data_IF_334922498630
#
_entry.id   IF_334922498630
#
_cell.length_a   1.000
_cell.length_b   1.000
_cell.length_c   1.000
_cell.angle_alpha   90.00
_cell.angle_beta   90.00
_cell.angle_gamma   90.00
#
_symmetry.space_group_name_H-M   'P 1'
#
loop_
_entity.id
_entity.type
_entity.pdbx_description
1 polymer ?
#
# COMPACT_ATOMS: atom_id res chain seq x y z
N UNK A 1 -12.91 -22.46 2.82
CA UNK A 1 -11.01 -22.57 3.42
C UNK A 1 -10.48 -21.43 2.57
N UNK A 2 -11.58 -20.60 2.91
CA UNK A 2 -11.15 -19.22 1.57
C UNK A 2 -10.86 -17.74 2.38
N UNK A 3 -11.09 -17.64 3.95
CA UNK A 3 -11.43 -16.79 4.99
C UNK A 3 -9.84 -16.60 5.92
N UNK A 4 -8.79 -17.47 5.53
CA UNK A 4 -7.70 -16.95 6.25
C UNK A 4 -6.82 -16.25 5.34
N UNK A 5 -6.37 -15.06 5.42
CA UNK A 5 -5.77 -14.29 4.77
C UNK A 5 -3.94 -14.61 4.54
N UNK A 6 -3.99 -15.97 4.04
CA UNK A 6 -2.65 -16.09 3.41
C UNK A 6 -2.27 -15.42 2.23
N UNK A 7 -1.14 -14.71 2.65
CA UNK A 7 -1.22 -13.22 1.44
C UNK A 7 -0.86 -13.70 0.10
N UNK A 8 -1.80 -13.94 -0.48
CA UNK A 8 -2.02 -14.48 -2.31
C UNK A 8 -0.50 -14.05 -2.80
N UNK A 9 -0.02 -12.67 -2.74
CA UNK A 9 0.78 -11.96 -3.11
C UNK A 9 2.37 -12.60 -3.13
N UNK A 10 2.54 -13.78 -2.05
CA UNK A 10 3.86 -14.15 -1.91
C UNK A 10 4.01 -15.62 -2.23
N UNK A 11 3.21 -16.17 -2.95
CA UNK A 11 2.62 -17.83 -2.89
C UNK A 11 3.83 -18.08 -4.32
N UNK A 12 5.14 -18.75 -3.89
CA UNK A 12 5.72 -19.36 -4.10
C UNK A 12 5.47 -20.85 -4.65
N UNK A 13 6.15 -21.70 -5.74
CA UNK A 13 6.00 -22.85 -6.28
C UNK A 13 7.04 -23.64 -6.15
N UNK A 14 7.43 -24.77 -5.79
CA UNK A 14 8.36 -25.45 -6.27
C UNK A 14 7.86 -26.66 -6.32
N UNK A 15 8.47 -27.30 -7.94
CA UNK A 15 7.34 -28.00 -8.28
C UNK A 15 9.29 -29.09 -8.43
N UNK A 16 9.00 -30.39 -8.05
CA UNK A 16 10.31 -31.19 -7.88
C UNK A 16 9.69 -32.92 -8.67
N UNK A 17 10.46 -33.15 -9.73
CA UNK A 17 10.57 -34.13 -10.74
C UNK A 17 9.03 -34.45 -11.46
N UNK A 18 8.34 -34.98 -12.32
CA UNK A 18 7.19 -35.33 -13.25
C UNK A 18 6.74 -34.72 -13.14
N UNK A 19 5.66 -35.12 -11.66
CA UNK A 19 4.40 -35.16 -11.09
C UNK A 19 4.13 -33.58 -10.56
N UNK A 20 5.14 -33.64 -9.48
CA UNK A 20 5.75 -31.85 -8.61
C UNK A 20 5.57 -30.92 -9.84
N UNK A 21 6.84 -31.05 -10.76
CA UNK A 21 6.91 -29.72 -11.83
C UNK A 21 6.00 -29.75 -12.73
N UNK A 22 5.18 -30.83 -12.88
CA UNK A 22 3.88 -30.95 -13.80
C UNK A 22 2.63 -29.72 -13.16
N UNK A 23 2.38 -30.16 -11.87
CA UNK A 23 1.36 -29.36 -11.03
C UNK A 23 1.35 -28.16 -10.80
N UNK A 24 3.13 -27.59 -10.78
CA UNK A 24 3.28 -26.11 -10.15
C UNK A 24 3.46 -25.58 -11.76
N UNK A 25 3.66 -25.77 -12.68
CA UNK A 25 3.90 -25.70 -14.16
C UNK A 25 1.93 -25.45 -14.55
N UNK A 26 1.29 -26.59 -14.03
CA UNK A 26 -0.34 -26.26 -14.06
C UNK A 26 -0.84 -25.07 -13.62
N UNK A 27 -0.82 -25.47 -12.53
CA UNK A 27 -0.92 -24.08 -11.25
C UNK A 27 -0.79 -22.76 -12.11
N UNK A 28 0.62 -22.38 -12.37
CA UNK A 28 1.11 -20.70 -13.29
C UNK A 28 0.12 -20.86 -14.54
N UNK A 29 0.48 -22.13 -15.00
CA UNK A 29 -0.62 -21.56 -16.71
C UNK A 29 -2.05 -21.84 -16.35
N UNK A 30 -2.81 -22.25 -15.23
CA UNK A 30 -4.26 -22.24 -15.43
C UNK A 30 -4.92 -21.05 -14.42
N UNK A 31 -3.81 -21.11 -13.17
CA UNK A 31 -4.49 -20.22 -11.99
C UNK A 31 -3.19 -19.23 -11.71
N UNK A 32 -3.00 -18.18 -12.62
CA UNK A 32 -1.59 -17.67 -12.52
C UNK A 32 -2.11 -16.33 -11.29
N UNK A 33 -3.03 -16.19 -11.28
CA UNK A 33 -3.66 -15.01 -9.94
C UNK A 33 -3.20 -15.38 -8.74
N UNK A 34 -3.11 -17.00 -8.28
CA UNK A 34 -2.60 -17.59 -7.41
C UNK A 34 -1.21 -17.64 -7.13
N UNK A 35 -0.68 -17.46 -8.07
CA UNK A 35 0.72 -17.70 -8.23
C UNK A 35 2.22 -16.47 -8.33
N UNK A 36 3.09 -16.61 -6.75
CA UNK A 36 3.42 -15.41 -7.83
C UNK A 36 4.97 -15.44 -8.38
N UNK A 37 5.44 -16.83 -8.10
CA UNK A 37 6.64 -17.08 -8.65
C UNK A 37 6.64 -18.99 -9.01
N UNK A 38 7.22 -19.35 -9.66
CA UNK A 38 7.58 -20.81 -9.76
C UNK A 38 8.81 -20.84 -10.39
N UNK A 39 9.79 -22.41 -9.50
CA UNK A 39 10.80 -22.89 -10.05
C UNK A 39 10.19 -24.54 -10.13
N UNK A 40 10.52 -25.11 -11.48
CA UNK A 40 10.22 -26.28 -11.99
C UNK A 40 11.47 -27.20 -12.87
N UNK A 41 11.36 -28.20 -11.71
CA UNK A 41 12.85 -29.06 -12.20
C UNK A 41 11.83 -30.55 -12.67
N UNK A 42 12.44 -30.80 -13.68
CA UNK A 42 12.08 -32.36 -14.11
C UNK A 42 10.42 -32.97 -14.59
N UNK A 43 9.83 -31.36 -15.48
CA UNK A 43 8.39 -31.96 -15.64
C UNK A 43 7.98 -30.84 -16.62
N UNK A 44 6.69 -30.76 -17.35
CA UNK A 44 6.32 -30.76 -18.71
C UNK A 44 5.05 -29.94 -17.96
N UNK A 45 3.94 -29.37 -19.23
CA UNK A 45 2.81 -28.88 -19.21
C UNK A 45 2.28 -29.82 -20.22
N UNK A 46 1.30 -30.84 -19.19
CA UNK A 46 0.26 -31.39 -20.12
C UNK A 46 -0.76 -30.62 -21.58
N UNK A 47 -0.88 -31.44 -21.99
CA UNK A 47 -1.86 -31.00 -23.23
C UNK A 47 -3.31 -30.99 -22.68
N UNK A 48 -3.48 -31.28 -21.63
CA UNK A 48 -4.54 -31.23 -20.94
C UNK A 48 -4.72 -29.76 -20.20
N UNK A 49 -3.49 -29.12 -19.83
CA UNK A 49 -3.13 -28.06 -18.89
C UNK A 49 -3.40 -26.96 -20.09
N UNK A 50 -2.76 -26.92 -20.94
CA UNK A 50 -2.45 -26.27 -21.70
C UNK A 50 -3.74 -25.95 -22.47
N UNK A 51 -4.69 -26.71 -22.92
CA UNK A 51 -6.17 -26.80 -23.09
C UNK A 51 -6.95 -25.59 -22.70
N UNK A 52 -6.67 -25.78 -20.67
CA UNK A 52 -6.71 -24.82 -20.10
C UNK A 52 -6.07 -23.42 -19.46
N UNK A 53 -5.06 -23.53 -19.78
CA UNK A 53 -3.96 -22.08 -20.07
C UNK A 53 -4.26 -21.30 -20.36
N UNK A 54 -4.55 -19.91 -19.76
CA UNK A 54 -4.42 -18.53 -19.77
C UNK A 54 -3.07 -17.95 -20.11
N UNK A 55 -2.89 -17.63 -20.81
CA UNK A 55 -1.39 -15.98 -21.25
C UNK A 55 -2.13 -14.87 -20.32
N UNK A 56 -1.32 -15.16 -18.74
CA UNK A 56 -0.82 -14.74 -17.91
C UNK A 56 0.19 -14.53 -17.32
N UNK A 57 1.32 -13.19 -16.88
CA UNK A 57 2.70 -13.56 -16.55
C UNK A 57 2.82 -14.11 -15.35
N UNK A 58 3.72 -14.98 -15.17
CA UNK A 58 4.35 -15.46 -14.05
C UNK A 58 5.44 -16.30 -14.17
N UNK A 59 6.71 -15.06 -13.25
CA UNK A 59 8.16 -15.51 -13.22
C UNK A 59 8.29 -16.82 -12.78
N UNK A 60 9.11 -17.37 -13.50
CA UNK A 60 9.45 -19.00 -13.48
C UNK A 60 10.71 -19.50 -13.80
N UNK A 61 11.56 -20.04 -13.32
CA UNK A 61 12.75 -20.91 -13.59
C UNK A 61 12.55 -22.64 -13.83
N UNK A 62 13.13 -22.62 -14.69
CA UNK A 62 12.98 -24.36 -15.36
C UNK A 62 13.85 -25.09 -15.69
N UNK A 63 13.80 -25.86 -15.53
CA UNK A 63 14.93 -27.43 -15.54
C UNK A 63 14.26 -28.28 -15.63
N UNK A 64 14.98 -29.33 -16.79
CA UNK A 64 15.02 -30.55 -17.71
C UNK A 64 13.14 -30.12 -18.02
N UNK A 65 13.09 -29.57 -18.59
CA UNK A 65 11.80 -29.40 -19.53
C UNK A 65 11.42 -29.38 -20.62
N UNK A 66 10.62 -29.52 -21.61
CA UNK A 66 10.53 -29.30 -22.97
C UNK A 66 9.98 -28.49 -23.22
N UNK A 67 10.68 -28.23 -25.09
CA UNK A 67 10.26 -26.68 -25.54
C UNK A 67 8.71 -26.06 -25.51
N UNK A 68 7.95 -27.15 -25.36
CA UNK A 68 5.82 -26.39 -25.85
C UNK A 68 6.06 -25.32 -24.64
N UNK A 69 6.84 -26.69 -23.23
CA UNK A 69 6.33 -25.54 -22.09
C UNK A 69 7.43 -23.99 -22.02
N UNK A 70 8.39 -24.03 -22.44
CA UNK A 70 9.14 -22.62 -22.52
C UNK A 70 8.67 -21.94 -23.54
N UNK A 71 7.95 -22.22 -24.82
CA UNK A 71 7.90 -21.56 -25.58
C UNK A 71 6.36 -21.31 -25.08
N UNK A 72 5.68 -21.95 -24.12
CA UNK A 72 4.47 -21.55 -23.13
C UNK A 72 4.20 -20.12 -22.72
N UNK A 73 5.29 -20.27 -21.42
CA UNK A 73 5.49 -19.51 -20.16
C UNK A 73 6.85 -17.91 -20.91
N UNK A 74 7.57 -18.33 -22.36
CA UNK A 74 7.76 -17.02 -23.04
C UNK A 74 6.68 -16.42 -23.38
N UNK A 75 5.84 -16.44 -24.14
CA UNK A 75 4.17 -16.02 -24.20
C UNK A 75 4.14 -15.46 -23.57
N UNK A 76 3.52 -16.25 -22.43
CA UNK A 76 2.72 -16.15 -21.41
C UNK A 76 2.78 -14.72 -20.58
N UNK A 77 4.43 -14.79 -20.56
CA UNK A 77 5.54 -13.69 -19.67
C UNK A 77 5.37 -12.11 -20.61
N UNK A 78 5.01 -12.23 -22.05
CA UNK A 78 5.48 -11.20 -23.14
C UNK A 78 7.06 -11.02 -23.39
N UNK A 79 7.45 -12.19 -23.42
CA UNK A 79 9.26 -11.80 -23.02
C UNK A 79 9.95 -11.93 -24.36
N UNK A 80 10.95 -11.41 -24.74
CA UNK A 80 12.07 -11.20 -25.35
C UNK A 80 13.55 -12.43 -24.99
N UNK A 81 14.06 -12.72 -26.29
CA UNK A 81 15.47 -13.39 -25.94
C UNK A 81 16.23 -12.77 -25.53
N UNK A 82 16.91 -12.24 -24.03
CA UNK A 82 17.90 -11.40 -23.57
C UNK A 82 19.39 -12.06 -23.64
N UNK A 83 19.06 -13.39 -23.80
CA UNK A 83 20.65 -13.99 -24.19
C UNK A 83 20.16 -15.39 -23.85
N UNK A 84 21.22 -16.29 -23.88
CA UNK A 84 20.89 -17.84 -24.22
C UNK A 84 19.94 -18.48 -23.36
N UNK A 85 19.88 -18.52 -22.58
CA UNK A 85 18.86 -19.36 -21.23
C UNK A 85 17.56 -18.48 -20.73
N UNK A 86 17.34 -17.49 -21.18
CA UNK A 86 16.87 -15.85 -20.25
C UNK A 86 15.95 -15.24 -21.12
N UNK A 87 14.96 -15.09 -21.12
CA UNK A 87 14.14 -13.76 -21.64
C UNK A 87 13.14 -13.31 -20.45
N UNK A 88 13.38 -11.76 -20.76
CA UNK A 88 12.65 -10.90 -20.06
C UNK A 88 11.52 -10.11 -20.52
N UNK A 89 9.89 -9.57 -19.95
CA UNK A 89 9.67 -8.67 -20.32
C UNK A 89 9.99 -7.50 -20.64
N UNK A 90 10.24 -6.38 -21.92
CA UNK A 90 10.73 -4.87 -21.48
C UNK A 90 10.37 -4.29 -20.97
N UNK A 91 8.57 -4.24 -20.91
CA UNK A 91 8.20 -2.70 -19.97
C UNK A 91 7.89 -3.64 -17.93
N UNK A 92 8.21 -4.81 -18.30
CA UNK A 92 8.03 -5.59 -16.69
C UNK A 92 9.46 -6.61 -16.75
N UNK A 93 10.74 -6.45 -16.14
CA UNK A 93 12.19 -7.31 -16.27
C UNK A 93 11.80 -8.58 -15.14
N UNK A 94 10.51 -8.03 -14.15
CA UNK A 94 10.23 -9.44 -13.33
C UNK A 94 8.96 -10.68 -13.82
N UNK A 95 8.79 -10.08 -14.93
CA UNK A 95 7.99 -11.03 -16.15
C UNK A 95 9.57 -11.87 -16.83
N UNK A 96 9.84 -12.95 -16.20
CA UNK A 96 10.73 -13.72 -17.33
C UNK A 96 10.82 -15.19 -16.69
N UNK A 97 10.99 -15.78 -17.86
CA UNK A 97 11.59 -17.06 -18.04
C UNK A 97 13.24 -17.26 -17.89
N UNK A 98 13.62 -18.12 -17.12
CA UNK A 98 15.43 -18.76 -17.25
C UNK A 98 14.91 -20.24 -17.27
N UNK A 99 16.03 -20.59 -18.12
CA UNK A 99 16.74 -22.07 -17.97
C UNK A 99 17.80 -22.62 -17.53
N UNK A 100 17.55 -23.56 -16.30
CA UNK A 100 18.51 -23.54 -15.74
C UNK A 100 19.23 -25.53 -16.00
N UNK A 101 19.79 -25.80 -16.94
CA UNK A 101 20.36 -26.87 -17.73
C UNK A 101 20.71 -27.84 -16.80
N UNK A 102 21.08 -27.43 -15.54
CA UNK A 102 21.77 -28.78 -14.57
C UNK A 102 20.82 -27.91 -13.26
N UNK A 103 19.61 -28.06 -12.93
CA UNK A 103 19.90 -28.11 -11.07
C UNK A 103 20.16 -29.27 -10.19
N UNK A 104 21.10 -28.72 -9.43
CA UNK A 104 21.66 -29.16 -8.56
C UNK A 104 20.68 -28.46 -7.74
N UNK A 105 19.62 -29.77 -6.69
CA UNK A 105 19.19 -29.13 -5.65
C UNK A 105 19.73 -28.83 -4.37
N UNK A 106 21.03 -27.99 -4.69
CA UNK A 106 21.73 -27.79 -3.51
C UNK A 106 21.00 -26.65 -2.73
N UNK A 107 21.65 -26.18 -1.29
CA UNK A 107 21.20 -25.25 -0.62
C UNK A 107 22.18 -23.86 -1.33
N UNK A 108 23.01 -23.98 -1.79
CA UNK A 108 23.15 -22.92 -3.15
C UNK A 108 22.24 -22.70 -3.74
N UNK A 109 22.25 -23.67 -4.65
CA UNK A 109 21.34 -23.09 -5.76
C UNK A 109 19.43 -22.88 -5.22
N UNK A 110 19.17 -23.42 -4.25
CA UNK A 110 18.08 -22.77 -3.53
C UNK A 110 18.12 -21.27 -3.19
N UNK A 111 19.35 -21.13 -2.14
CA UNK A 111 19.15 -19.77 -1.59
C UNK A 111 19.65 -18.98 -3.24
N UNK A 112 19.76 -18.97 -4.10
CA UNK A 112 20.16 -18.58 -5.16
C UNK A 112 18.62 -18.26 -6.15
N UNK A 113 17.84 -19.52 -6.58
CA UNK A 113 16.62 -19.00 -6.65
C UNK A 113 15.56 -17.79 -5.31
N UNK A 114 15.69 -18.42 -4.27
CA UNK A 114 15.46 -17.47 -3.37
C UNK A 114 15.28 -15.88 -3.83
N UNK A 115 16.96 -15.51 -3.57
CA UNK A 115 17.76 -14.12 -3.79
C UNK A 115 17.16 -13.31 -5.26
N UNK A 116 16.89 -14.46 -6.21
CA UNK A 116 16.77 -14.16 -7.77
C UNK A 116 15.59 -13.78 -8.07
N UNK A 117 14.62 -14.53 -7.84
CA UNK A 117 13.67 -14.77 -8.08
C UNK A 117 12.65 -14.56 -7.25
N UNK A 118 12.58 -15.53 -6.01
CA UNK A 118 11.06 -15.02 -5.32
C UNK A 118 10.87 -13.90 -4.25
N UNK A 119 12.23 -13.71 -3.63
CA UNK A 119 12.47 -12.78 -2.88
C UNK A 119 11.77 -11.02 -3.75
N UNK A 120 12.23 -11.29 -5.04
CA UNK A 120 11.65 -10.02 -5.97
C UNK A 120 10.41 -9.77 -6.67
N UNK A 121 9.47 -11.24 -5.99
CA UNK A 121 8.17 -10.56 -6.70
C UNK A 121 7.40 -10.86 -5.99
N UNK A 122 6.11 -10.26 -6.04
CA UNK A 122 4.63 -10.39 -5.26
C UNK A 122 3.94 -10.58 -6.61
N UNK A 123 2.55 -10.94 -6.37
CA UNK A 123 1.76 -10.83 -7.15
C UNK A 123 0.29 -10.01 -6.03
N UNK A 124 -0.64 -8.86 -7.28
CA UNK A 124 -1.04 -8.33 -6.64
C UNK A 124 -2.53 -8.65 -7.47
N UNK A 125 -3.47 -7.88 -7.35
CA UNK A 125 -5.30 -8.54 -7.66
C UNK A 125 -5.49 -7.77 -8.76
N UNK A 126 -4.60 -7.02 -8.95
CA UNK A 126 -4.86 -5.78 -9.97
C UNK A 126 -4.94 -6.93 -11.34
N UNK A 127 -5.82 -6.22 -11.96
CA UNK A 127 -6.50 -7.02 -13.55
C UNK A 127 -7.15 -8.26 -12.66
N UNK A 128 -7.63 -8.90 -14.10
CA UNK A 128 -8.12 -10.54 -14.00
C UNK A 128 -7.27 -11.40 -13.28
N UNK A 129 -6.04 -11.37 -13.81
CA UNK A 129 -5.25 -12.31 -13.24
C UNK A 129 -3.59 -11.90 -12.54
N UNK A 130 -3.68 -10.67 -11.88
CA UNK A 130 -3.29 -10.19 -11.46
C UNK A 130 -2.16 -9.84 -11.83
N UNK A 131 -1.49 -9.00 -10.95
CA UNK A 131 0.02 -8.11 -11.88
C UNK A 131 1.56 -8.52 -10.79
N UNK A 132 2.64 -9.04 -12.13
CA UNK A 132 4.24 -9.13 -11.00
C UNK A 132 4.28 -8.08 -10.58
N UNK A 133 4.59 -8.12 -9.37
CA UNK A 133 4.81 -6.17 -8.77
C UNK A 133 6.52 -6.65 -8.23
N UNK A 134 7.09 -5.76 -7.99
CA UNK A 134 8.25 -5.63 -7.33
C UNK A 134 8.28 -5.99 -5.79
N UNK A 135 8.52 -6.68 -4.68
CA UNK A 135 8.64 -7.06 -3.18
C UNK A 135 10.03 -6.29 -3.07
N UNK A 136 9.43 -5.05 -2.22
CA UNK A 136 10.73 -4.01 -1.96
C UNK A 136 12.04 -5.44 -1.07
N UNK A 137 13.24 -5.48 -1.22
CA UNK A 137 14.39 -5.82 -0.25
C UNK A 137 14.48 -4.92 0.86
N UNK A 138 13.81 -4.79 2.02
CA UNK A 138 13.86 -4.34 3.38
C UNK A 138 15.33 -4.92 3.93
N UNK A 139 16.08 -5.51 3.76
CA UNK A 139 17.61 -5.94 4.18
C UNK A 139 18.63 -4.97 3.54
N UNK A 140 18.14 -4.56 2.43
CA UNK A 140 19.04 -3.37 1.67
C UNK A 140 19.10 -1.71 2.62
N UNK A 141 18.23 -1.87 3.64
CA UNK A 141 17.53 -0.18 3.47
C UNK A 141 18.21 -0.16 5.34
N UNK A 142 18.79 -1.48 5.84
CA UNK A 142 19.22 -1.57 7.09
C UNK A 142 17.91 -1.01 8.25
N UNK A 143 16.90 -1.64 7.79
CA UNK A 143 16.27 -1.12 9.31
C UNK A 143 16.40 -1.69 10.24
N UNK A 144 15.86 -0.57 11.10
CA UNK A 144 16.47 -1.01 12.73
C UNK A 144 14.71 -1.38 13.48
N UNK A 145 14.65 -2.28 14.46
CA UNK A 145 13.82 -2.48 14.46
C UNK A 145 14.24 -2.13 16.01
N UNK A 146 12.88 -1.76 16.81
CA UNK A 146 12.56 -1.47 18.41
C UNK A 146 11.88 -1.99 19.27
N UNK A 147 12.59 -2.59 20.07
CA UNK A 147 11.05 -3.28 20.65
C UNK A 147 11.53 -3.17 22.21
N UNK A 148 10.41 -2.67 22.76
CA UNK A 148 10.00 -2.01 24.10
C UNK A 148 10.50 -0.36 24.50
N UNK A 149 9.14 0.44 24.52
CA UNK A 149 9.64 1.67 24.99
C UNK A 149 8.66 2.10 25.84
N UNK A 150 8.87 1.87 27.27
CA UNK A 150 7.65 2.05 28.46
C UNK A 150 7.14 3.20 28.36
N UNK A 151 8.04 4.34 27.55
CA UNK A 151 7.86 5.62 28.04
C UNK A 151 6.46 5.98 26.39
N UNK A 152 6.57 5.09 25.59
CA UNK A 152 5.25 5.50 24.97
C UNK A 152 4.38 4.97 25.53
N UNK A 153 3.57 4.34 26.92
CA UNK A 153 2.56 3.87 27.02
C UNK A 153 2.70 2.26 27.40
N UNK A 154 1.41 2.19 27.83
CA UNK A 154 1.05 0.60 28.34
C UNK A 154 0.49 0.02 27.18
N UNK A 155 0.84 -1.17 26.51
CA UNK A 155 0.17 -1.69 25.28
C UNK A 155 -0.48 -2.95 26.48
N UNK A 156 -1.28 -3.06 26.83
CA UNK A 156 -1.52 -4.56 27.81
C UNK A 156 -0.70 -5.83 28.33
N UNK A 157 0.43 -5.10 28.65
CA UNK A 157 1.89 -5.28 28.94
C UNK A 157 2.22 -6.39 27.86
N UNK A 158 2.46 -5.58 26.32
CA UNK A 158 3.12 -5.62 25.12
C UNK A 158 4.23 -4.83 25.18
N UNK A 159 5.26 -5.32 24.93
CA UNK A 159 6.12 -3.86 24.55
C UNK A 159 5.33 -3.29 23.05
N UNK A 160 5.54 -1.86 22.95
CA UNK A 160 5.74 -1.28 21.43
C UNK A 160 6.88 -2.15 20.69
N UNK A 161 6.59 -2.05 19.43
CA UNK A 161 7.44 -2.05 18.35
C UNK A 161 7.21 -1.99 17.24
N UNK A 162 8.39 -1.15 16.73
CA UNK A 162 8.26 -0.30 15.24
C UNK A 162 9.52 -0.92 14.63
N UNK A 163 9.52 -0.79 13.29
CA UNK A 163 11.29 -0.65 12.32
C UNK A 163 10.92 0.44 11.84
N UNK A 164 12.29 1.32 11.76
CA UNK A 164 12.80 2.31 11.13
C UNK A 164 13.80 2.37 10.14
N UNK A 165 13.66 3.04 9.31
CA UNK A 165 14.11 3.14 8.15
C UNK A 165 14.91 4.86 8.37
N UNK A 166 16.13 4.82 8.34
CA UNK A 166 16.91 6.10 8.24
C UNK A 166 17.89 6.26 7.01
N UNK A 167 17.46 6.73 5.95
CA UNK A 167 18.30 6.70 4.62
C UNK A 167 19.70 7.24 4.85
N UNK A 168 20.30 6.27 4.08
CA UNK A 168 22.34 7.15 3.98
C UNK A 168 22.58 8.47 3.67
N UNK A 169 21.55 8.62 2.99
CA UNK A 169 21.54 10.45 2.50
C UNK A 169 21.09 11.38 4.05
N UNK A 170 20.01 10.70 4.53
CA UNK A 170 20.19 11.49 5.89
C UNK A 170 21.15 11.51 7.22
N UNK A 171 21.99 10.09 6.43
CA UNK A 171 22.73 10.39 7.76
C UNK A 171 23.84 11.07 7.46
N UNK A 172 24.09 11.17 6.37
CA UNK A 172 25.25 12.13 5.52
C UNK A 172 24.96 13.62 5.69
N UNK A 173 23.63 14.13 6.13
CA UNK A 173 23.41 15.31 5.59
C UNK A 173 23.94 16.30 7.04
N UNK A 174 24.44 17.70 7.05
CA UNK A 174 25.14 18.62 7.57
C UNK A 174 24.19 18.31 9.76
N UNK A 175 25.43 18.38 10.48
CA UNK A 175 24.48 18.32 11.68
C UNK A 175 23.55 19.62 12.04
N UNK A 176 22.29 19.12 12.16
CA UNK A 176 21.15 20.18 12.58
C UNK A 176 20.36 20.26 11.21
N UNK A 177 20.54 19.69 10.60
CA UNK A 177 19.75 19.52 9.42
C UNK A 177 18.59 18.77 9.90
N UNK A 178 17.20 18.79 9.40
CA UNK A 178 15.96 18.51 9.83
C UNK A 178 15.12 17.80 8.46
N UNK A 179 14.87 16.71 8.57
CA UNK A 179 13.88 15.78 7.71
C UNK A 179 12.65 15.49 7.72
N UNK A 180 11.67 15.20 6.58
CA UNK A 180 10.75 14.62 7.07
C UNK A 180 10.26 13.63 7.68
N UNK A 181 9.37 13.18 8.29
CA UNK A 181 8.93 11.69 8.58
C UNK A 181 7.69 11.13 8.16
N UNK A 182 7.84 9.67 7.80
CA UNK A 182 6.52 8.70 7.27
C UNK A 182 6.35 7.50 8.34
N UNK A 183 4.91 7.70 8.87
CA UNK A 183 4.42 6.57 9.25
C UNK A 183 3.55 5.83 8.49
N UNK A 184 3.78 4.83 8.61
CA UNK A 184 3.18 3.86 7.50
C UNK A 184 2.35 2.63 8.27
N UNK A 185 1.03 3.10 8.56
CA UNK A 185 0.20 1.91 9.31
C UNK A 185 -0.29 0.49 8.34
N UNK A 186 0.12 -0.98 9.27
CA UNK A 186 0.29 -2.13 8.59
C UNK A 186 -1.55 -2.41 7.95
N UNK A 187 -2.08 -3.53 7.71
CA UNK A 187 -2.88 -3.63 7.41
C UNK A 187 -3.41 -4.46 8.42
N UNK A 188 -4.69 -5.16 8.33
CA UNK A 188 -5.22 -6.04 9.65
C UNK A 188 -4.39 -7.53 8.93
N UNK A 189 -3.80 -8.51 10.28
CA UNK A 189 -3.38 -9.37 10.11
C UNK A 189 -1.78 -9.21 9.60
N UNK A 190 -1.44 -7.91 9.52
CA UNK A 190 0.12 -7.43 8.96
C UNK A 190 1.24 -7.37 9.91
N UNK A 191 2.26 -6.95 9.88
CA UNK A 191 3.31 -6.65 10.54
C UNK A 191 3.97 -5.48 10.04
N UNK A 192 5.36 -4.93 10.47
CA UNK A 192 5.94 -3.86 10.31
C UNK A 192 6.51 -4.02 8.77
N UNK A 193 7.34 -5.21 8.79
CA UNK A 193 7.87 -6.09 7.98
C UNK A 193 7.53 -6.18 6.09
N UNK A 194 5.88 -6.63 6.67
CA UNK A 194 5.35 -6.74 5.33
C UNK A 194 4.45 -5.44 4.52
N UNK A 195 4.25 -4.34 5.94
CA UNK A 195 3.83 -3.03 5.47
C UNK A 195 5.42 -2.51 4.85
N UNK A 196 6.60 -2.90 5.35
CA UNK A 196 7.34 -1.76 4.50
C UNK A 196 7.62 -2.82 3.22
N UNK A 197 7.66 -4.47 2.86
CA UNK A 197 7.95 -4.70 2.12
C UNK A 197 6.97 -4.45 0.69
N UNK A 198 5.31 -4.19 1.35
CA UNK A 198 4.04 -3.98 0.15
C UNK A 198 4.21 -2.62 -0.14
N UNK A 199 4.59 -1.11 1.26
CA UNK A 199 4.29 -0.44 0.84
C UNK A 199 5.59 0.54 0.22
N UNK A 200 6.81 0.12 0.44
CA UNK A 200 8.04 0.65 0.03
C UNK A 200 8.14 1.95 0.10
N UNK A 201 7.78 3.12 1.11
CA UNK A 201 8.17 4.27 1.33
C UNK A 201 9.45 4.06 1.91
N UNK A 202 10.32 3.43 2.59
CA UNK A 202 11.61 3.54 2.78
C UNK A 202 12.48 4.08 1.80
N UNK A 203 12.07 3.44 0.42
CA UNK A 203 12.56 3.19 -1.11
C UNK A 203 12.58 4.39 -1.44
N UNK A 204 11.19 5.16 -1.42
CA UNK A 204 10.85 6.48 -1.23
C UNK A 204 12.11 7.72 -0.80
N UNK A 205 11.77 7.48 0.66
CA UNK A 205 12.92 7.87 1.97
C UNK A 205 14.20 7.52 1.43
N UNK A 206 14.90 7.00 0.68
CA UNK A 206 16.70 6.70 0.72
C UNK A 206 16.52 8.03 -0.46
N UNK A 207 15.09 8.17 -1.55
CA UNK A 207 15.63 8.75 -3.00
C UNK A 207 15.45 10.41 -2.51
N UNK A 208 14.17 10.85 -1.74
CA UNK A 208 13.80 11.72 -1.24
C UNK A 208 14.07 12.34 -0.09
N UNK A 209 14.99 11.56 0.65
CA UNK A 209 15.57 12.35 2.16
C UNK A 209 14.22 12.59 3.26
N UNK A 210 13.88 11.17 3.59
CA UNK A 210 12.92 11.14 4.70
C UNK A 210 12.89 9.85 5.42
N UNK A 211 12.78 10.33 6.51
CA UNK A 211 13.16 8.74 7.52
C UNK A 211 10.97 8.05 7.79
N UNK A 212 11.25 6.69 7.42
CA UNK A 212 10.15 5.98 7.30
C UNK A 212 10.04 4.89 8.80
N UNK A 213 9.10 5.42 9.06
CA UNK A 213 8.79 4.14 10.69
C UNK A 213 7.13 3.29 10.22
N UNK A 214 7.01 2.25 10.43
CA UNK A 214 6.11 1.05 10.61
C UNK A 214 6.12 0.75 11.83
N UNK A 215 5.31 1.19 12.36
CA UNK A 215 4.45 0.91 13.83
C UNK A 215 3.87 -0.60 13.95
N UNK A 216 3.89 -1.02 14.89
CA UNK A 216 3.17 -2.41 14.84
C UNK A 216 2.08 -2.23 15.56
N UNK A 217 0.52 -2.77 15.30
CA UNK A 217 -0.38 -2.16 15.99
C UNK A 217 -0.94 -2.97 17.35
N UNK A 218 -1.72 -2.29 18.04
CA UNK A 218 -0.69 -2.60 19.79
C UNK A 218 -1.74 -4.33 20.24
N UNK A 219 -2.45 -4.58 19.04
CA UNK A 219 -2.61 -5.83 19.38
C UNK A 219 -1.90 -7.24 18.54
N UNK A 220 -1.59 -6.78 17.38
CA UNK A 220 -0.34 -7.45 16.78
C UNK A 220 -0.94 -7.98 15.68
N UNK A 221 -2.21 -7.37 15.39
CA UNK A 221 -3.40 -7.85 14.66
C UNK A 221 -4.35 -6.68 13.49
N UNK A 222 -4.13 -5.73 14.17
CA UNK A 222 -5.57 -4.66 14.09
C UNK A 222 -4.85 -3.05 14.87
N UNK A 223 -5.49 -2.46 14.51
CA UNK A 223 -5.74 -1.07 15.06
C UNK A 223 -6.79 -0.52 15.63
N UNK A 224 -6.97 -0.29 16.91
CA UNK A 224 -8.12 0.55 17.67
C UNK A 224 -8.81 1.58 16.59
N UNK A 225 -8.94 1.26 15.69
CA UNK A 225 -9.33 2.33 14.71
C UNK A 225 -10.95 2.85 15.39
N UNK A 226 -11.63 2.59 15.90
CA UNK A 226 -12.62 3.05 16.77
C UNK A 226 -12.86 3.48 18.13
N UNK A 227 -11.66 3.59 18.72
CA UNK A 227 -11.14 3.84 20.07
C UNK A 227 -11.75 3.10 21.05
N UNK A 228 -12.35 2.09 21.06
CA UNK A 228 -12.64 1.23 22.44
C UNK A 228 -11.99 1.56 23.11
N UNK A 229 -12.85 1.73 24.29
CA UNK A 229 -12.31 1.86 25.85
C UNK A 229 -11.65 0.44 26.52
N UNK A 230 -12.07 -0.67 25.79
CA UNK A 230 -11.30 -1.58 26.56
C UNK A 230 -10.24 -2.74 25.04
N UNK A 231 -9.97 -1.62 24.58
CA UNK A 231 -8.49 -1.36 23.58
C UNK A 231 -7.70 -0.74 24.07
N UNK A 232 -6.16 -1.10 23.54
CA UNK A 232 -5.23 0.15 23.55
C UNK A 232 -5.72 1.03 22.38
N UNK A 233 -5.64 2.43 23.28
CA UNK A 233 -5.29 3.55 22.21
C UNK A 233 -4.35 4.07 21.43
N UNK A 234 -4.39 3.08 20.09
CA UNK A 234 -3.65 3.37 19.34
C UNK A 234 -3.20 4.73 18.63
N UNK A 235 -4.39 5.40 18.49
CA UNK A 235 -4.34 6.60 18.45
C UNK A 235 -3.27 7.79 19.39
N UNK A 236 -3.11 7.39 20.60
CA UNK A 236 -1.80 8.27 21.60
C UNK A 236 -0.93 7.43 21.46
N UNK A 237 -0.73 6.25 20.97
CA UNK A 237 0.51 5.36 21.01
C UNK A 237 1.43 6.16 19.96
N UNK A 238 0.81 6.37 18.43
CA UNK A 238 0.79 6.88 17.38
C UNK A 238 1.29 8.55 17.28
N UNK A 239 1.13 9.07 18.22
CA UNK A 239 1.13 10.43 18.85
C UNK A 239 2.57 10.69 19.46
N UNK A 240 2.14 9.35 20.64
CA UNK A 240 3.65 9.36 21.58
C UNK A 240 5.13 9.05 20.68
N UNK A 241 4.68 8.05 19.75
CA UNK A 241 5.87 7.61 18.37
C UNK A 241 6.22 8.83 17.94
N UNK A 242 5.01 9.26 17.21
CA UNK A 242 5.88 10.78 16.73
C UNK A 242 7.20 11.55 17.55
N UNK A 243 6.15 12.17 18.74
CA UNK A 243 7.15 12.72 19.85
C UNK A 243 8.15 12.16 19.95
N UNK A 244 8.45 10.86 20.08
CA UNK A 244 9.67 9.74 20.31
C UNK A 244 10.48 10.01 19.36
N UNK A 245 10.50 9.96 18.40
CA UNK A 245 11.02 10.30 16.38
C UNK A 245 11.54 11.94 16.39
N UNK A 246 10.42 13.05 16.50
CA UNK A 246 11.34 14.20 16.61
C UNK A 246 11.87 14.50 17.70
N UNK A 247 12.23 13.53 19.07
CA UNK A 247 13.03 14.04 19.95
C UNK A 247 14.70 13.47 19.60
N UNK A 248 14.25 11.61 18.65
CA UNK A 248 15.52 10.65 18.82
C UNK A 248 16.18 11.13 17.21
N UNK A 249 15.56 11.49 16.82
CA UNK A 249 15.85 11.66 15.24
C UNK A 249 16.18 12.93 14.63
N UNK A 250 16.61 13.42 13.48
CA UNK A 250 16.78 14.57 12.75
C UNK A 250 15.11 14.95 11.96
N UNK A 251 14.15 15.05 12.79
CA UNK A 251 12.76 14.94 12.01
C UNK A 251 12.51 16.39 12.27
N UNK A 252 11.70 17.02 11.19
CA UNK A 252 11.29 18.14 11.44
C UNK A 252 9.72 18.18 11.61
N UNK A 253 9.57 18.62 12.51
CA UNK A 253 8.08 18.23 13.84
C UNK A 253 7.24 19.17 12.90
N UNK A 254 7.36 20.32 11.72
CA UNK A 254 6.47 20.81 10.78
C UNK A 254 6.23 19.75 9.81
N UNK A 255 6.82 18.70 9.39
CA UNK A 255 6.83 17.70 8.07
C UNK A 255 6.69 16.26 8.45
N UNK A 256 5.21 15.93 9.45
CA UNK A 256 5.05 14.68 9.55
C UNK A 256 3.89 14.09 8.79
N UNK A 257 3.77 12.83 8.33
CA UNK A 257 2.88 12.67 7.03
C UNK A 257 2.76 11.21 7.73
N UNK A 258 0.92 10.55 7.79
CA UNK A 258 0.49 9.27 7.71
C UNK A 258 0.03 8.61 6.53
N UNK A 259 0.31 7.98 6.51
CA UNK A 259 -0.68 6.45 5.65
C UNK A 259 -0.34 5.36 6.30
N UNK A 260 -1.06 4.13 5.23
CA UNK A 260 -1.58 2.81 5.87
C UNK A 260 -2.34 2.18 5.37
N UNK A 261 -2.54 1.25 5.15
CA UNK A 261 -3.42 0.44 4.00
C UNK A 261 -4.56 -0.66 4.93
N UNK A 262 -5.59 -0.54 4.45
CA UNK A 262 -6.60 -1.48 4.82
C UNK A 262 -6.76 -0.79 6.22
N UNK A 263 -7.18 -1.74 7.77
CA UNK A 263 -7.32 -1.12 8.98
C UNK A 263 -6.03 -0.22 9.22
N UNK A 264 -4.53 0.22 9.04
CA UNK A 264 -4.05 0.49 8.64
C UNK A 264 -4.08 2.44 8.42
N UNK A 265 -4.65 2.46 7.40
CA UNK A 265 -5.29 3.07 6.74
C UNK A 265 -6.47 3.88 7.57
N UNK A 266 -6.81 3.09 8.13
CA UNK A 266 -8.37 4.24 9.01
C UNK A 266 -7.47 4.58 10.22
N UNK A 267 -6.64 3.95 10.58
CA UNK A 267 -5.38 4.40 11.99
C UNK A 267 -4.96 5.31 11.47
N UNK A 268 -4.59 5.94 9.97
CA UNK A 268 -3.70 7.00 9.21
C UNK A 268 -4.51 8.15 10.04
N UNK A 269 -6.02 7.77 9.64
CA UNK A 269 -7.16 8.70 9.21
C UNK A 269 -7.82 8.97 10.60
N UNK A 270 -7.75 7.85 11.89
CA UNK A 270 -8.11 8.31 13.11
C UNK A 270 -6.95 9.30 14.19
N UNK A 271 -5.24 9.11 14.05
CA UNK A 271 -4.50 9.70 14.30
C UNK A 271 -4.25 11.12 13.93
N UNK A 272 -4.98 11.18 12.52
CA UNK A 272 -4.98 12.91 11.70
C UNK A 272 -6.29 13.52 12.74
N UNK A 273 -7.47 12.83 12.70
CA UNK A 273 -8.57 13.20 13.80
C UNK A 273 -8.20 13.72 14.65
N UNK A 274 -7.48 12.68 15.75
CA UNK A 274 -7.19 13.35 16.70
C UNK A 274 -5.88 14.04 17.35
N UNK A 275 -5.03 13.91 16.42
CA UNK A 275 -3.91 14.75 17.01
C UNK A 275 -3.58 15.83 15.77
N UNK A 276 -4.67 16.79 15.16
CA UNK A 276 -4.36 17.17 13.85
C UNK A 276 -3.11 18.05 13.79
N UNK A 277 -2.85 18.90 15.41
CA UNK A 277 -2.01 19.37 15.90
C UNK A 277 -0.10 18.68 15.45
N UNK A 278 -0.27 17.47 15.14
CA UNK A 278 1.18 16.87 14.78
C UNK A 278 1.26 16.97 13.50
N UNK A 279 0.27 16.58 12.47
CA UNK A 279 0.12 16.04 11.17
C UNK A 279 0.14 17.02 10.40
N UNK A 280 0.78 17.06 9.29
CA UNK A 280 0.81 17.57 8.01
C UNK A 280 0.03 17.64 6.81
N UNK A 281 -0.03 16.65 6.63
CA UNK A 281 -0.55 15.79 5.70
C UNK A 281 -0.95 14.20 5.68
N UNK A 282 -2.09 13.51 4.75
CA UNK A 282 -1.94 11.95 5.14
C UNK A 282 -2.39 11.38 3.47
N UNK A 283 -2.22 10.38 3.56
CA UNK A 283 -1.96 9.67 2.07
C UNK A 283 -2.80 8.50 2.23
N UNK A 284 -3.87 8.00 2.81
CA UNK A 284 -4.21 6.67 3.32
C UNK A 284 -4.63 5.78 1.92
N UNK A 285 -4.69 4.82 2.02
CA UNK A 285 -4.71 3.19 0.94
C UNK A 285 -5.47 2.55 1.07
N UNK A 286 -6.41 2.18 0.06
CA UNK A 286 -7.78 0.82 0.45
C UNK A 286 -8.24 0.79 2.01
N UNK A 287 -8.69 2.03 3.04
CA UNK A 287 -8.80 2.18 4.30
C UNK A 287 -10.74 1.81 4.44
N UNK A 288 -10.65 1.10 5.33
CA UNK A 288 -12.02 1.51 5.74
C UNK A 288 -12.30 2.66 7.12
N UNK A 289 -13.37 3.09 6.65
CA UNK A 289 -13.69 4.23 7.45
C UNK A 289 -14.43 3.87 8.87
N UNK A 290 -13.72 4.62 9.77
CA UNK A 290 -14.08 4.14 11.36
C UNK A 290 -15.35 3.86 11.79
N UNK A 291 -15.98 5.03 11.07
CA UNK A 291 -17.87 4.57 11.14
C UNK A 291 -18.47 3.37 10.44
N UNK A 292 -17.44 2.21 9.81
CA UNK A 292 -17.98 1.47 8.56
C UNK A 292 -19.36 0.46 9.70
N UNK A 293 -19.12 0.56 10.71
CA UNK A 293 -20.02 -0.47 11.64
C UNK A 293 -21.52 0.11 11.84
N UNK A 294 -21.64 1.68 11.67
CA UNK A 294 -22.64 2.20 11.39
C UNK A 294 -23.48 2.31 10.43
N UNK A 295 -24.37 1.18 10.41
CA UNK A 295 -24.86 1.17 8.67
C UNK A 295 -25.49 2.45 8.03
N UNK A 296 -26.00 2.36 6.96
CA UNK A 296 -26.27 3.24 5.76
C UNK A 296 -26.80 4.30 5.68
N UNK A 297 -27.37 4.77 7.01
CA UNK A 297 -28.35 5.72 7.02
C UNK A 297 -27.54 7.25 7.38
N UNK A 298 -28.35 8.14 7.70
CA UNK A 298 -27.62 9.53 8.37
C UNK A 298 -26.70 9.08 9.32
N UNK A 299 -25.17 9.68 9.53
CA UNK A 299 -24.10 9.22 10.53
C UNK A 299 -24.27 10.80 10.74
N UNK A 300 -24.53 10.54 12.45
CA UNK A 300 -24.10 11.81 13.26
C UNK A 300 -22.55 11.44 13.87
N UNK A 301 -21.91 12.30 13.31
CA UNK A 301 -20.27 11.83 13.63
C UNK A 301 -19.88 12.29 15.07
N UNK A 302 -20.97 12.62 15.69
CA UNK A 302 -21.07 13.24 17.45
C UNK A 302 -21.06 11.67 17.85
N UNK A 303 -21.62 10.71 17.34
CA UNK A 303 -21.52 9.53 17.51
C UNK A 303 -20.33 8.34 17.05
N UNK A 304 -19.26 8.68 16.98
CA UNK A 304 -18.34 8.13 16.09
C UNK A 304 -17.22 8.97 16.37
N UNK A 305 -16.72 8.61 17.65
CA UNK A 305 -15.48 9.01 18.68
C UNK A 305 -14.35 10.01 18.01
N UNK A 306 -13.77 8.74 16.79
CA UNK A 306 -12.74 9.47 16.37
C UNK A 306 -13.06 11.35 15.68
N UNK A 307 -14.16 11.03 14.78
CA UNK A 307 -14.90 12.34 14.37
C UNK A 307 -15.25 13.49 15.36
N UNK A 308 -15.91 13.08 16.15
CA UNK A 308 -16.65 13.62 17.18
C UNK A 308 -15.00 14.85 18.24
N UNK A 309 -13.99 13.63 18.22
CA UNK A 309 -12.93 14.18 18.83
C UNK A 309 -12.35 15.40 17.89
N UNK A 310 -11.96 15.03 16.48
CA UNK A 310 -12.18 15.66 15.27
C UNK A 310 -12.77 16.71 15.33
N UNK A 311 -14.03 17.35 15.91
CA UNK A 311 -15.08 18.47 15.49
C UNK A 311 -14.71 19.08 16.47
N UNK A 312 -14.48 18.33 17.93
CA UNK A 312 -14.18 19.42 18.97
C UNK A 312 -12.90 19.88 19.19
N UNK A 313 -12.18 19.78 18.98
CA UNK A 313 -10.62 20.43 18.87
C UNK A 313 -10.81 21.41 17.39
N UNK A 314 -11.73 21.20 16.02
CA UNK A 314 -11.84 22.38 15.35
C UNK A 314 -12.78 23.24 15.52
N UNK A 315 -13.86 23.59 16.48
CA UNK A 315 -14.28 24.48 17.45
C UNK A 315 -13.32 24.96 18.34
N UNK A 316 -12.03 24.81 18.38
CA UNK A 316 -11.35 25.54 19.24
C UNK A 316 -9.70 26.30 18.58
N UNK A 317 -9.67 25.44 17.32
CA UNK A 317 -8.78 25.73 16.64
C UNK A 317 -9.25 25.34 14.73
N UNK A 318 -9.04 26.29 13.81
CA UNK A 318 -9.79 25.37 12.45
C UNK A 318 -8.56 24.62 11.83
N UNK A 319 -8.64 23.19 12.36
CA UNK A 319 -7.69 22.72 11.21
C UNK A 319 -7.93 22.43 10.10
N UNK A 320 -6.89 22.23 9.39
CA UNK A 320 -7.43 21.83 8.05
C UNK A 320 -6.50 20.31 7.83
N UNK A 321 -7.02 19.63 6.91
CA UNK A 321 -6.06 18.20 6.83
C UNK A 321 -6.22 18.01 5.35
N UNK A 322 -5.07 18.08 4.81
CA UNK A 322 -4.55 17.62 2.64
C UNK A 322 -5.08 16.19 3.29
N UNK A 323 -5.24 15.47 2.56
CA UNK A 323 -5.70 14.34 2.17
C UNK A 323 -5.78 13.81 0.81
N UNK A 324 -5.24 12.66 0.27
CA UNK A 324 -4.59 11.91 -0.83
C UNK A 324 -4.96 10.03 -0.35
N UNK A 325 -6.56 10.27 -0.77
CA UNK A 325 -7.05 9.12 -0.15
C UNK A 325 -7.15 8.00 -1.54
N UNK A 326 -6.19 7.30 -1.53
CA UNK A 326 -6.14 5.89 -2.79
C UNK A 326 -7.10 4.67 -2.50
N UNK A 327 -8.42 4.32 -3.47
CA UNK A 327 -8.82 3.41 -2.97
C UNK A 327 -9.50 2.85 -4.93
N UNK A 328 -9.79 1.00 -5.18
CA UNK A 328 -9.30 0.12 -5.88
C UNK A 328 -10.83 0.81 -6.60
N UNK A 329 -11.15 0.04 -7.65
CA UNK A 329 -12.59 0.21 -8.25
C UNK A 329 -12.77 -1.31 -8.19
N UNK A 330 -12.06 -2.53 -7.80
CA UNK A 330 -12.55 -3.88 -7.66
C UNK A 330 -12.57 -4.06 -6.17
N UNK A 331 -12.54 -3.07 -5.50
CA UNK A 331 -12.92 -3.07 -3.97
C UNK A 331 -14.55 -3.52 -3.57
N UNK A 332 -14.79 -3.94 -2.46
CA UNK A 332 -15.94 -4.72 -1.74
C UNK A 332 -17.04 -3.61 -1.53
N UNK A 333 -16.63 -2.41 -1.39
CA UNK A 333 -17.56 -0.92 -0.98
C UNK A 333 -17.37 -0.51 -1.95
N UNK A 334 -16.66 -0.18 -3.02
CA UNK A 334 -16.84 0.31 -4.40
C UNK A 334 -18.47 -0.14 -4.88
N UNK A 335 -18.81 0.39 -5.81
CA UNK A 335 -18.54 2.11 -6.06
C UNK A 335 -19.02 2.95 -5.08
N UNK A 336 -18.86 4.44 -4.48
CA UNK A 336 -19.27 5.53 -3.85
C UNK A 336 -20.68 6.01 -4.61
N UNK A 337 -21.50 5.85 -3.19
CA UNK A 337 -22.73 6.26 -3.72
C UNK A 337 -23.49 6.57 -2.41
N UNK A 338 -24.93 7.11 -2.90
CA UNK A 338 -25.35 7.69 -1.70
C UNK A 338 -25.62 6.60 -0.53
N UNK A 339 -25.28 6.88 0.66
CA UNK A 339 -25.50 5.50 1.81
C UNK A 339 -24.35 4.94 1.92
N UNK A 340 -23.30 5.24 1.36
CA UNK A 340 -22.22 4.41 1.24
C UNK A 340 -21.17 4.44 2.65
N UNK A 341 -20.45 3.40 3.34
CA UNK A 341 -19.76 3.63 4.21
C UNK A 341 -18.45 4.74 3.60
N UNK A 342 -17.89 4.73 1.77
CA UNK A 342 -17.04 5.41 1.50
C UNK A 342 -17.40 6.90 1.13
N UNK A 343 -19.17 7.20 1.38
CA UNK A 343 -19.62 8.08 1.45
C UNK A 343 -19.18 8.96 2.47
N UNK A 344 -19.44 8.90 3.76
CA UNK A 344 -19.50 9.12 4.86
C UNK A 344 -17.92 9.87 5.02
N UNK A 345 -16.99 9.00 4.96
CA UNK A 345 -15.48 9.42 4.49
C UNK A 345 -15.11 10.45 3.85
N UNK A 346 -16.32 10.93 2.75
CA UNK A 346 -15.95 11.57 2.00
C UNK A 346 -16.86 13.23 1.90
N UNK A 347 -18.01 12.94 2.63
CA UNK A 347 -18.67 14.18 3.03
C UNK A 347 -17.61 14.51 5.03
N UNK A 348 -17.22 13.57 5.30
CA UNK A 348 -16.51 14.04 6.48
C UNK A 348 -15.42 15.02 6.30
N UNK A 349 -14.31 14.92 5.49
CA UNK A 349 -13.38 15.41 4.69
C UNK A 349 -13.40 16.68 4.41
N UNK A 350 -14.78 17.03 3.51
CA UNK A 350 -15.25 17.81 3.25
C UNK A 350 -15.62 18.52 3.84
N UNK A 351 -16.36 18.54 4.85
CA UNK A 351 -16.93 19.60 6.16
C UNK A 351 -15.37 20.18 6.78
N UNK A 352 -14.64 18.79 6.78
CA UNK A 352 -13.82 18.85 8.27
C UNK A 352 -12.75 20.46 7.03
N UNK A 353 -12.30 19.99 5.93
CA UNK A 353 -11.73 21.25 5.38
C UNK A 353 -12.36 22.48 4.62
N UNK A 354 -13.60 22.48 5.09
CA UNK A 354 -14.29 23.58 4.33
C UNK A 354 -14.70 23.32 2.98
N UNK A 355 -14.48 21.94 2.17
CA UNK A 355 -14.72 21.81 0.67
C UNK A 355 -16.35 21.86 0.47
N UNK A 356 -16.88 23.25 -0.75
CA UNK A 356 -18.19 23.10 -0.46
C UNK A 356 -18.43 21.70 -1.17
N UNK A 357 -19.89 21.01 -1.43
CA UNK A 357 -20.73 20.06 -1.59
C UNK A 357 -21.06 20.80 -3.06
N UNK A 358 -20.58 20.61 -4.33
CA UNK A 358 -20.78 20.87 -5.27
C UNK A 358 -21.95 19.61 -5.93
N UNK A 359 -21.32 18.77 -6.12
CA UNK A 359 -21.94 17.51 -6.78
C UNK A 359 -22.51 16.65 -5.58
N UNK A 360 -22.85 15.52 -6.22
CA UNK A 360 -23.58 14.10 -5.44
C UNK A 360 -23.14 13.14 -5.96
N UNK A 361 -22.37 12.27 -5.00
CA UNK A 361 -21.85 10.80 -5.77
C UNK A 361 -22.86 10.08 -6.54
N UNK A 362 -22.39 9.53 -7.53
CA UNK A 362 -23.31 8.86 -8.08
C UNK A 362 -23.00 6.90 -7.97
N UNK A 363 -23.74 6.14 -8.28
CA UNK A 363 -23.85 5.22 -8.44
C UNK A 363 -23.02 4.96 -9.88
N UNK A 364 -22.07 4.02 -9.91
CA UNK A 364 -21.61 3.67 -10.55
C UNK A 364 -20.99 3.95 -11.87
N UNK A 365 -20.79 5.81 -11.74
CA UNK A 365 -20.73 6.25 -13.15
C UNK A 365 -19.01 5.91 -13.26
N UNK A 366 -18.75 5.27 -13.71
CA UNK A 366 -17.67 4.99 -14.30
C UNK A 366 -17.11 5.68 -15.81
N UNK A 367 -18.05 6.86 -16.03
CA UNK A 367 -17.75 7.32 -17.04
C UNK A 367 -16.11 8.34 -17.17
N UNK A 368 -15.59 7.69 -18.18
CA UNK A 368 -14.17 8.30 -18.73
C UNK A 368 -13.35 8.82 -17.58
N UNK A 369 -13.41 8.01 -16.47
CA UNK A 369 -12.44 8.39 -15.13
C UNK A 369 -13.72 8.76 -14.12
N UNK A 370 -14.58 9.17 -14.38
CA UNK A 370 -15.65 9.11 -13.21
C UNK A 370 -15.62 8.17 -12.70
N UNK A 371 -15.84 8.26 -11.01
CA UNK A 371 -16.13 7.06 -10.52
C UNK A 371 -16.94 7.45 -9.45
N UNK A 372 -18.39 7.66 -9.57
CA UNK A 372 -19.43 8.27 -8.73
C UNK A 372 -19.12 9.15 -8.00
N UNK A 373 -17.80 9.88 -7.73
CA UNK A 373 -17.33 10.58 -7.03
C UNK A 373 -16.31 11.62 -7.86
N UNK A 374 -17.16 12.92 -8.89
CA UNK A 374 -16.74 13.88 -9.08
C UNK A 374 -15.79 15.14 -8.87
N UNK A 375 -14.96 15.17 -9.11
CA UNK A 375 -14.08 16.25 -8.53
C UNK A 375 -14.76 17.36 -8.78
N UNK A 376 -13.92 18.41 -8.63
CA UNK A 376 -13.88 19.66 -8.91
C UNK A 376 -13.13 20.04 -10.20
N UNK A 377 -12.34 19.27 -9.66
CA UNK A 377 -11.11 18.79 -11.18
C UNK A 377 -11.15 17.10 -11.04
N UNK A 378 -11.04 16.63 -12.15
CA UNK A 378 -10.49 15.10 -12.52
C UNK A 378 -9.68 15.54 -13.66
N UNK A 379 -8.83 14.61 -13.23
CA UNK A 379 -7.30 13.80 -14.00
C UNK A 379 -7.06 12.77 -14.44
N UNK A 380 -7.12 12.06 -15.65
CA UNK A 380 -6.64 10.63 -15.34
C UNK A 380 -5.26 10.67 -15.39
N UNK A 381 -4.21 9.84 -14.85
CA UNK A 381 -3.18 9.91 -14.15
C UNK A 381 -2.62 8.33 -14.80
N UNK A 382 -1.63 8.10 -15.91
CA UNK A 382 -1.54 6.60 -15.54
C UNK A 382 -0.47 6.69 -15.04
N UNK A 383 -0.20 5.12 -14.83
CA UNK A 383 1.23 4.78 -13.93
C UNK A 383 2.53 4.65 -15.25
N UNK A 384 3.69 4.68 -14.76
CA UNK A 384 4.62 4.60 -15.63
C UNK A 384 5.58 3.10 -15.67
N UNK A 385 6.64 3.61 -16.49
CA UNK A 385 7.42 1.96 -16.63
C UNK A 385 6.59 1.03 -17.23
N UNK A 386 7.17 -0.32 -15.96
CA UNK A 386 6.17 -1.53 -16.49
C UNK A 386 4.92 -1.54 -16.10
N UNK A 387 4.19 -0.38 -15.39
CA UNK A 387 2.53 -0.13 -15.10
C UNK A 387 1.82 0.91 -16.07
N UNK A 388 2.96 0.99 -17.58
CA UNK A 388 1.98 2.18 -17.95
C UNK A 388 0.63 1.98 -18.37
N UNK A 389 -0.10 1.30 -18.39
CA UNK A 389 -1.22 0.26 -18.58
C UNK A 389 -2.05 0.57 -17.60
N UNK A 390 -1.88 0.86 -16.24
CA UNK A 390 -2.61 0.95 -14.90
C UNK A 390 -3.18 2.63 -15.20
N UNK A 391 -4.17 2.87 -14.60
CA UNK A 391 -4.54 4.66 -14.88
C UNK A 391 -5.25 4.51 -13.27
N UNK A 392 -5.04 6.00 -12.94
CA UNK A 392 -5.95 6.45 -12.09
C UNK A 392 -6.96 7.56 -12.44
N UNK A 393 -7.99 7.56 -11.96
CA UNK A 393 -8.92 8.96 -11.65
C UNK A 393 -8.28 9.89 -10.69
N UNK A 394 -7.86 11.00 -10.92
CA UNK A 394 -7.62 11.75 -9.21
C UNK A 394 -8.57 12.66 -9.45
N UNK A 395 -9.39 12.40 -8.29
CA UNK A 395 -10.27 13.56 -8.29
C UNK A 395 -10.59 14.55 -6.85
N UNK A 396 -10.01 15.97 -7.82
CA UNK A 396 -9.74 16.75 -6.63
C UNK A 396 -10.80 17.63 -6.28
N UNK A 397 -10.68 18.40 -5.15
CA UNK A 397 -11.18 19.35 -4.00
C UNK A 397 -10.72 20.35 -3.49
N UNK A 398 -11.56 21.41 -3.85
CA UNK A 398 -10.71 22.78 -3.51
C UNK A 398 -11.78 23.66 -2.23
N UNK A 399 -10.88 23.62 -0.99
CA UNK A 399 -11.38 24.96 -0.15
C UNK A 399 -12.30 25.96 -1.11
N UNK A 400 -13.28 26.41 0.18
CA UNK A 400 -13.53 27.62 -0.18
C UNK A 400 -13.07 28.79 0.18
N UNK A 401 -11.81 28.43 0.32
CA UNK A 401 -11.00 30.10 0.94
C UNK A 401 -11.16 30.86 -0.39
N UNK A 402 -10.74 32.14 -0.02
CA UNK A 402 -10.01 33.19 -1.04
C UNK A 402 -9.33 33.01 -2.04
N UNK A 403 -8.52 32.04 -1.61
CA UNK A 403 -7.89 31.26 -2.69
C UNK A 403 -7.57 29.60 -2.44
N UNK A 404 -8.48 29.10 -3.33
CA UNK A 404 -8.97 27.68 -2.83
C UNK A 404 -7.51 26.94 -2.76
N UNK A 405 -7.84 26.03 -1.97
CA UNK A 405 -6.31 24.69 -1.81
C UNK A 405 -7.04 24.09 -1.97
N UNK A 406 -6.29 22.82 -2.31
CA UNK A 406 -6.56 21.50 -2.78
C UNK A 406 -6.56 20.59 -1.51
N UNK A 407 -7.43 20.39 -0.63
CA UNK A 407 -7.63 19.56 0.61
C UNK A 407 -7.87 18.56 0.63
N UNK A 408 -8.24 17.77 -0.48
CA UNK A 408 -9.05 16.47 -0.51
C UNK A 408 -8.68 15.79 -1.77
N UNK A 409 -8.24 15.05 -1.71
CA UNK A 409 -8.51 13.88 -3.41
C UNK A 409 -8.90 12.68 -3.04
N UNK A 410 -9.64 12.09 -3.62
CA UNK A 410 -9.93 10.67 -3.96
C UNK A 410 -9.53 10.41 -5.53
N UNK A 411 -8.68 9.22 -4.93
CA UNK A 411 -8.47 8.49 -6.25
C UNK A 411 -8.74 7.37 -5.97
N UNK A 412 -8.93 7.29 -7.51
CA UNK A 412 -9.78 5.68 -7.81
C UNK A 412 -8.76 4.71 -8.92
N UNK A 413 -7.78 4.13 -8.21
CA UNK A 413 -7.14 3.20 -9.47
C UNK A 413 -7.79 2.13 -10.12
N UNK A 414 -8.15 1.88 -11.26
CA UNK A 414 -9.12 1.29 -12.34
C UNK A 414 -8.24 -0.24 -12.26
N UNK A 415 -9.36 -1.27 -12.15
CA UNK A 415 -9.37 -2.75 -11.70
C UNK A 415 -8.44 -3.19 -11.05
N UNK A 416 -8.13 -2.38 -9.85
CA UNK A 416 -7.41 -2.70 -8.26
C UNK A 416 -8.48 -3.16 -7.79
N UNK A 417 -7.94 -4.74 -6.70
CA UNK A 417 -8.50 -4.64 -5.97
C UNK A 417 -7.80 -4.29 -4.55
N UNK A 418 -8.40 -4.81 -3.58
CA UNK A 418 -7.91 -4.66 -2.44
C UNK A 418 -6.05 -5.22 -2.01
N UNK A 419 -5.46 -4.13 -1.93
CA UNK A 419 -4.19 -3.84 -2.39
C UNK A 419 -3.17 -3.05 -2.29
N UNK A 420 -2.12 -2.45 -2.26
CA UNK A 420 -1.22 -1.47 -2.49
C UNK A 420 -0.40 -1.40 -3.71
N UNK A 421 -1.01 -0.66 -4.57
CA UNK A 421 -0.32 -0.89 -5.93
C UNK A 421 1.15 0.15 -6.14
N UNK A 422 2.06 -0.40 -7.05
CA UNK A 422 3.13 0.25 -6.57
C UNK A 422 3.49 1.88 -6.89
N UNK A 423 2.35 2.23 -7.64
CA UNK A 423 2.64 4.00 -8.03
C UNK A 423 1.53 5.13 -6.20
N UNK A 424 0.69 3.71 -6.00
CA UNK A 424 0.23 4.67 -4.53
C UNK A 424 1.01 5.13 -3.54
N UNK A 425 1.79 4.76 -3.12
CA UNK A 425 2.76 5.44 -2.13
C UNK A 425 3.56 6.72 -2.36
N UNK A 426 3.97 6.31 -3.93
CA UNK A 426 5.17 7.37 -4.88
C UNK A 426 4.03 8.59 -4.88
N UNK A 427 2.45 8.60 -5.69
CA UNK A 427 1.74 9.51 -5.66
C UNK A 427 1.12 10.46 -4.54
N UNK A 428 1.03 9.41 -3.47
CA UNK A 428 0.92 9.89 -2.37
C UNK A 428 1.71 11.02 -1.59
N UNK A 429 3.14 10.41 -1.75
CA UNK A 429 4.35 11.06 -1.20
C UNK A 429 3.96 12.38 -1.87
N UNK A 430 4.33 12.50 -3.23
CA UNK A 430 4.20 13.68 -4.13
C UNK A 430 2.62 14.55 -3.85
N UNK A 431 1.87 14.16 -2.94
CA UNK A 431 1.16 15.19 -2.84
C UNK A 431 1.36 15.86 -1.61
N UNK A 432 1.23 14.95 -0.62
CA UNK A 432 1.90 15.28 1.07
C UNK A 432 2.76 15.70 1.10
N UNK A 433 4.28 16.35 0.75
CA UNK A 433 5.50 16.65 0.58
C UNK A 433 5.10 17.92 0.31
N UNK A 434 4.24 18.59 -0.14
CA UNK A 434 4.42 20.49 -0.39
C UNK A 434 3.49 20.72 1.11
N UNK A 435 3.16 20.19 1.92
CA UNK A 435 2.59 20.77 3.24
C UNK A 435 3.28 20.34 4.52
N UNK A 436 2.86 21.79 5.17
CA UNK A 436 3.60 21.51 6.32
C UNK A 436 2.62 21.77 7.46
N UNK A 437 3.13 21.53 8.58
CA UNK A 437 1.97 22.15 10.01
C UNK A 437 3.03 23.05 10.82
N UNK A 438 2.52 24.51 10.82
CA UNK A 438 3.26 24.77 11.97
C UNK A 438 2.57 24.99 13.37
N UNK A 439 3.60 25.48 14.02
CA UNK A 439 3.38 25.49 15.79
C UNK A 439 1.84 26.37 15.87
N UNK A 440 1.40 26.85 15.14
CA UNK A 440 0.40 28.04 15.59
C UNK A 440 -0.99 26.49 14.92
N UNK A 441 -1.11 25.74 14.39
CA UNK A 441 -1.81 25.05 14.06
C UNK A 441 -2.26 25.02 12.37
N UNK A 442 -1.47 26.39 11.69
CA UNK A 442 -2.03 26.72 10.29
C UNK A 442 -1.32 25.53 9.45
N UNK A 443 -1.69 25.51 8.40
CA UNK A 443 -1.01 24.78 7.45
C UNK A 443 0.12 26.17 6.52
N UNK A 444 1.33 25.59 5.95
CA UNK A 444 1.84 26.37 4.74
C UNK A 444 1.94 25.07 3.70
N UNK A 445 1.65 25.74 2.27
CA UNK A 445 2.40 24.88 1.05
C UNK A 445 3.50 25.53 0.50
N UNK A 446 4.41 24.60 0.08
CA UNK A 446 5.27 25.31 -0.50
C UNK A 446 5.14 25.03 -2.20
#
# INVERSE_FOLDING_TARGET
MDSWHLMNDTRYFIGIGKKGAAMALSMAACKPQNVAAVLAIGGELSEKSLKKAVYAPVPIWLCDTNEDTVSYFVRANETHKLHENRWECPFNQLQCVEIHPEADMCPVFLEKVWKELFRKVRRTNTGRFGNVMHRTDIAKYNGEYFIENTELGDQNGMPHTWLTFVPDSVKSMPEGTKVPLMLFFHGGSDNPEEAAEMAGFHEIGEREGFITVYPWGSNRCSWNIFMNDNEPDDAAYSAALIKYMVVNYPVDPSRIYLSGFSNGSSQAMVTAMVYPELIAAICPIDGNWPGERVGPSEVDYADIRPMALAMSKKEKYDYRMPVWYTYGTREPSYPVFRGSTQQHQYDFWKQYNHIPVKKTPEKGNLVTGGVGVPGDETEIRYSSGRFAEHWYSVNRFYSDDPEPINLYNYIMMHDKGHEIAEMDPYFGWEYVKHFRRKKDGSLEIN
#
